data_IF_663736343000
#
_entry.id   IF_663736343000
#
_cell.length_a   1.000
_cell.length_b   1.000
_cell.length_c   1.000
_cell.angle_alpha   90.00
_cell.angle_beta   90.00
_cell.angle_gamma   90.00
#
_symmetry.space_group_name_H-M   'P 1'
#
loop_
_entity.id
_entity.type
_entity.pdbx_description
1 polymer ?
#
# COMPACT_ATOMS: atom_id res chain seq x y z
N UNK A 1 0.01 0.57 -3.54
CA UNK A 1 -1.09 -0.61 -3.28
C UNK A 1 -1.75 -0.47 -1.98
N UNK A 2 -2.14 -1.19 -1.54
CA UNK A 2 -2.51 -1.63 -0.04
C UNK A 2 -2.55 -3.34 0.18
N UNK A 3 -1.40 -3.77 1.36
CA UNK A 3 -1.17 -4.82 1.42
C UNK A 3 -1.89 -5.24 2.93
N UNK A 4 -2.10 -6.44 2.94
CA UNK A 4 -2.21 -7.63 4.39
C UNK A 4 -1.14 -8.46 4.28
N UNK A 5 -0.36 -8.19 5.57
CA UNK A 5 0.43 -9.09 6.19
C UNK A 5 0.54 -10.52 6.29
N UNK A 6 1.04 -11.39 5.63
CA UNK A 6 0.78 -12.87 5.82
C UNK A 6 1.99 -13.22 6.56
N UNK A 7 2.18 -14.77 7.64
CA UNK A 7 3.24 -15.19 7.86
C UNK A 7 4.51 -15.27 7.50
N UNK A 8 4.61 -15.00 6.24
CA UNK A 8 5.36 -15.73 5.62
C UNK A 8 6.03 -14.57 4.63
N UNK A 9 5.29 -13.19 4.75
CA UNK A 9 5.74 -12.01 3.86
C UNK A 9 6.75 -11.34 4.74
N UNK A 10 7.90 -10.77 4.07
CA UNK A 10 9.04 -10.29 4.42
C UNK A 10 10.49 -11.08 4.73
N UNK A 11 9.86 -12.72 4.38
CA UNK A 11 10.68 -13.70 4.54
C UNK A 11 11.50 -13.81 3.82
N UNK A 12 12.93 -14.16 3.73
CA UNK A 12 13.47 -14.56 2.20
C UNK A 12 12.75 -15.89 1.12
N UNK A 13 12.53 -15.88 -0.16
CA UNK A 13 12.18 -16.61 -0.85
C UNK A 13 12.89 -17.99 -0.79
N UNK A 14 11.99 -19.14 -0.57
CA UNK A 14 12.40 -20.40 -0.25
C UNK A 14 12.74 -20.73 -1.35
N UNK A 15 13.86 -21.51 -1.72
CA UNK A 15 14.47 -22.06 -3.09
C UNK A 15 13.38 -23.47 -3.31
N UNK A 16 12.95 -23.77 -4.30
CA UNK A 16 12.16 -24.57 -4.58
C UNK A 16 13.06 -25.94 -5.06
N UNK A 17 12.25 -27.29 -3.97
CA UNK A 17 13.14 -28.10 -3.88
C UNK A 17 13.15 -29.10 -5.45
N UNK A 18 14.36 -29.94 -5.55
CA UNK A 18 14.57 -30.40 -7.06
C UNK A 18 14.75 -29.76 -8.58
N UNK A 19 15.39 -28.36 -7.95
CA UNK A 19 15.54 -27.69 -9.02
C UNK A 19 17.46 -28.12 -9.59
N UNK A 20 17.53 -27.90 -10.62
CA UNK A 20 18.84 -28.16 -11.91
C UNK A 20 19.20 -27.13 -11.36
N UNK A 21 21.25 -27.52 -11.13
CA UNK A 21 21.97 -26.40 -10.97
C UNK A 21 22.01 -24.90 -11.72
N UNK A 22 21.70 -25.38 -12.95
CA UNK A 22 21.50 -23.97 -13.38
C UNK A 22 19.81 -22.84 -13.48
N UNK A 23 19.02 -23.69 -12.62
CA UNK A 23 17.54 -22.78 -12.07
C UNK A 23 18.36 -22.99 -10.53
N UNK A 24 19.13 -23.59 -9.81
CA UNK A 24 19.61 -23.24 -8.45
C UNK A 24 19.88 -21.75 -8.31
N UNK A 25 20.96 -21.27 -9.67
CA UNK A 25 22.03 -20.04 -9.41
C UNK A 25 20.90 -19.24 -9.78
N UNK A 26 19.79 -19.32 -10.62
CA UNK A 26 18.51 -17.88 -10.48
C UNK A 26 17.91 -17.98 -9.58
N UNK A 27 17.65 -18.78 -8.96
CA UNK A 27 16.99 -19.04 -7.24
C UNK A 27 17.24 -18.53 -6.53
N UNK A 28 18.73 -18.88 -6.72
CA UNK A 28 19.31 -17.89 -5.08
C UNK A 28 19.86 -16.23 -5.46
N UNK A 29 19.27 -15.59 -7.01
CA UNK A 29 19.61 -14.43 -7.25
C UNK A 29 17.72 -14.16 -6.25
N UNK A 30 17.08 -14.81 -6.81
CA UNK A 30 15.57 -14.28 -6.32
C UNK A 30 15.69 -14.98 -4.87
N UNK A 31 16.49 -14.99 -3.82
CA UNK A 31 16.48 -15.92 -2.89
C UNK A 31 16.63 -14.29 -1.98
N UNK A 32 17.30 -13.22 -2.57
CA UNK A 32 17.86 -11.85 -1.77
C UNK A 32 16.36 -11.13 -2.00
N UNK A 33 15.27 -11.36 -2.49
CA UNK A 33 14.45 -10.80 -2.16
C UNK A 33 13.51 -10.94 -1.32
N UNK A 34 13.24 -10.22 -0.67
CA UNK A 34 11.60 -10.82 -0.07
C UNK A 34 10.14 -11.08 -0.17
N UNK A 35 9.63 -12.17 0.12
CA UNK A 35 8.56 -12.55 -0.43
C UNK A 35 7.35 -11.37 -0.35
N UNK A 36 6.96 -10.70 -1.04
CA UNK A 36 6.11 -9.62 -0.86
C UNK A 36 4.62 -9.75 -1.00
N UNK A 37 4.04 -9.28 0.00
CA UNK A 37 2.82 -9.30 0.44
C UNK A 37 1.65 -9.53 -1.19
N UNK A 38 0.77 -9.77 -0.74
CA UNK A 38 0.00 -9.25 -2.04
C UNK A 38 -0.72 -8.36 -1.69
N UNK A 39 -1.52 -7.53 -2.51
CA UNK A 39 -1.99 -6.30 -2.68
C UNK A 39 -3.37 -6.58 -2.58
N UNK A 40 -4.15 -6.09 -1.80
CA UNK A 40 -5.28 -5.90 -1.52
C UNK A 40 -6.00 -4.74 -1.87
N UNK A 41 -7.41 -4.94 -2.36
CA UNK A 41 -8.40 -3.20 -3.25
C UNK A 41 -8.27 -2.33 -1.96
N UNK A 42 -7.55 -1.31 -2.61
CA UNK A 42 -7.71 -0.17 -1.75
C UNK A 42 -9.25 0.96 -1.50
N UNK A 43 -9.89 0.06 -0.31
CA UNK A 43 -11.02 0.52 0.23
C UNK A 43 -11.33 -0.03 1.69
N UNK A 44 -12.02 1.42 2.23
CA UNK A 44 -12.11 1.17 3.63
C UNK A 44 -12.87 -0.28 3.66
N UNK A 45 -14.02 -0.17 3.36
CA UNK A 45 -14.75 -1.42 3.58
C UNK A 45 -14.15 -2.55 3.81
N UNK A 46 -13.01 -3.24 3.39
CA UNK A 46 -12.03 -3.88 3.56
C UNK A 46 -11.27 -4.34 4.99
N UNK A 47 -10.86 -2.76 5.89
CA UNK A 47 -10.31 -2.27 6.89
C UNK A 47 -10.86 -3.21 7.57
N UNK A 48 -10.29 -3.76 9.18
CA UNK A 48 -10.82 -4.11 10.28
C UNK A 48 -10.12 -3.01 11.59
N UNK A 49 -11.00 -2.68 12.69
CA UNK A 49 -10.37 -2.06 13.43
C UNK A 49 -9.31 -2.54 14.29
N UNK A 50 -9.19 -4.30 13.94
CA UNK A 50 -7.91 -4.57 14.93
C UNK A 50 -7.15 -5.14 13.92
N UNK A 51 -7.26 -4.55 12.70
CA UNK A 51 -6.47 -5.06 11.67
C UNK A 51 -4.60 -3.80 11.46
N UNK A 52 -3.88 -4.17 10.74
CA UNK A 52 -2.20 -2.91 10.36
C UNK A 52 -2.72 -3.08 8.96
N UNK A 53 -1.74 -2.30 8.31
CA UNK A 53 -2.02 -2.26 6.97
C UNK A 53 -1.37 -1.25 6.43
N UNK A 54 -0.40 -1.64 5.18
CA UNK A 54 0.31 -0.82 4.33
C UNK A 54 -0.17 -0.74 3.45
N UNK A 55 0.21 0.87 2.81
CA UNK A 55 -0.05 1.13 2.00
C UNK A 55 1.05 2.06 1.35
N UNK A 56 1.48 1.72 0.51
CA UNK A 56 2.50 1.88 -0.70
C UNK A 56 2.20 2.81 -1.72
N UNK A 57 2.37 4.25 -2.08
CA UNK A 57 2.18 4.82 -3.09
C UNK A 57 3.43 5.29 -4.10
N UNK A 58 4.52 4.79 -3.81
CA UNK A 58 5.15 4.86 -4.77
C UNK A 58 6.30 6.32 -4.48
N UNK A 59 6.04 6.68 -2.98
CA UNK A 59 6.70 7.66 -2.61
C UNK A 59 7.03 7.55 -1.01
N UNK A 60 6.36 7.05 -0.13
CA UNK A 60 6.28 6.94 1.11
C UNK A 60 5.46 5.47 1.20
N UNK A 61 5.42 4.82 2.69
CA UNK A 61 4.41 4.10 2.79
C UNK A 61 3.54 4.75 4.28
N UNK A 62 2.58 4.48 4.24
CA UNK A 62 1.55 4.36 5.79
C UNK A 62 1.36 2.95 6.27
N UNK A 63 1.76 3.64 7.20
CA UNK A 63 0.67 1.89 8.38
C UNK A 63 -0.02 2.85 8.77
N UNK A 64 -1.63 1.95 8.56
CA UNK A 64 -2.86 2.01 9.07
C UNK A 64 -2.67 1.49 10.25
N UNK A 65 -2.99 1.76 11.48
CA UNK A 65 -3.25 0.96 12.46
C UNK A 65 -4.74 1.34 13.27
N UNK A 66 -5.48 -0.14 13.53
CA UNK A 66 -7.00 0.04 13.71
C UNK A 66 -6.89 0.59 15.20
N UNK A 67 -8.08 1.13 15.61
CA UNK A 67 -8.25 1.19 17.17
C UNK A 67 -8.55 0.04 18.15
N UNK A 68 -8.18 -1.08 17.60
CA UNK A 68 -8.32 -2.12 18.18
C UNK A 68 -7.13 -3.02 18.13
N UNK A 69 -6.36 -2.94 17.34
CA UNK A 69 -5.05 -3.38 17.19
C UNK A 69 -4.28 -4.16 18.65
N UNK A 70 -3.66 -5.20 18.50
CA UNK A 70 -3.57 -5.95 19.32
C UNK A 70 -2.24 -5.15 19.96
N UNK A 71 -2.10 -5.46 21.53
CA UNK A 71 -0.96 -4.81 21.88
C UNK A 71 0.49 -5.38 21.89
N UNK A 72 0.23 -6.71 21.35
CA UNK A 72 1.28 -7.42 20.99
C UNK A 72 1.88 -6.99 19.96
N UNK A 73 0.99 -6.86 18.72
CA UNK A 73 1.66 -6.25 17.71
C UNK A 73 2.56 -5.09 17.62
N UNK A 74 1.72 -4.41 18.71
CA UNK A 74 2.72 -2.91 18.67
C UNK A 74 3.55 -2.72 19.22
N UNK A 75 3.82 -4.30 20.60
CA UNK A 75 5.30 -4.38 20.94
C UNK A 75 5.99 -4.82 20.45
N UNK A 76 5.37 -6.07 19.29
CA UNK A 76 6.38 -6.60 18.16
C UNK A 76 7.54 -5.62 17.03
N UNK A 77 6.34 -4.41 16.94
CA UNK A 77 6.93 -3.57 15.63
C UNK A 77 7.18 -2.02 15.91
N UNK A 78 7.32 -1.34 17.20
CA UNK A 78 7.25 -0.43 18.10
C UNK A 78 7.84 -0.80 19.13
N UNK A 79 7.59 -1.75 19.94
CA UNK A 79 8.14 -1.98 21.63
C UNK A 79 7.02 -0.65 22.53
N UNK A 80 6.16 -0.58 21.83
CA UNK A 80 4.90 -0.12 23.30
C UNK A 80 3.87 -0.99 22.83
N UNK A 81 2.54 -0.65 24.01
CA UNK A 81 1.85 -1.56 24.14
C UNK A 81 0.39 -0.67 23.74
N UNK A 82 0.38 0.31 23.67
CA UNK A 82 -0.83 1.54 23.18
C UNK A 82 -0.45 1.85 22.34
N UNK A 83 -1.93 2.36 21.55
CA UNK A 83 -1.11 3.28 20.41
C UNK A 83 -1.04 5.04 21.04
N UNK A 84 -1.57 5.45 22.07
CA UNK A 84 -1.12 6.51 23.22
C UNK A 84 0.59 6.75 22.86
N UNK A 85 0.91 5.60 23.23
CA UNK A 85 2.38 5.94 23.30
C UNK A 85 3.31 5.93 21.82
N UNK A 86 2.72 5.49 20.60
CA UNK A 86 3.10 5.99 19.55
C UNK A 86 3.59 7.37 19.26
N UNK A 87 4.45 7.89 19.03
CA UNK A 87 5.00 9.24 18.55
C UNK A 87 4.59 9.05 16.65
N UNK A 88 2.81 9.66 16.73
CA UNK A 88 2.96 10.31 15.25
C UNK A 88 3.91 10.64 13.94
N UNK A 89 4.92 11.53 14.65
CA UNK A 89 5.77 12.21 14.03
C UNK A 89 6.57 11.25 13.27
N UNK A 90 7.08 9.88 14.18
CA UNK A 90 7.39 8.78 13.20
C UNK A 90 7.51 8.76 11.67
N UNK A 91 9.12 8.74 11.44
CA UNK A 91 9.10 8.24 9.49
C UNK A 91 9.65 6.98 9.24
N UNK A 92 9.85 6.42 9.98
CA UNK A 92 10.91 5.56 10.04
C UNK A 92 10.60 4.08 11.30
N UNK A 93 10.26 3.46 11.12
CA UNK A 93 10.22 1.59 11.89
C UNK A 93 11.48 1.52 12.75
N UNK A 94 11.21 1.37 14.06
CA UNK A 94 12.40 0.89 14.60
C UNK A 94 12.97 -0.59 14.50
N UNK A 95 13.95 -0.56 14.96
CA UNK A 95 15.15 -1.59 14.65
C UNK A 95 14.70 -2.48 16.30
N UNK A 96 13.54 -3.39 15.77
CA UNK A 96 13.96 -4.66 17.22
C UNK A 96 13.86 -5.88 16.68
N UNK A 97 14.39 -6.60 17.95
CA UNK A 97 14.94 -7.64 17.58
C UNK A 97 13.76 -9.16 17.54
N UNK A 98 12.36 -8.78 16.67
CA UNK A 98 10.85 -9.60 16.82
C UNK A 98 11.41 -9.63 15.47
N UNK A 99 10.45 -10.95 15.05
CA UNK A 99 10.21 -11.20 13.80
C UNK A 99 9.56 -10.48 12.78
N UNK A 100 8.24 -9.85 13.60
CA UNK A 100 7.60 -8.73 13.19
C UNK A 100 8.09 -7.63 12.48
N UNK A 101 8.82 -7.13 13.85
CA UNK A 101 9.69 -5.95 12.67
C UNK A 101 10.82 -6.14 11.87
N UNK A 102 11.50 -7.38 11.92
CA UNK A 102 12.23 -8.24 10.61
C UNK A 102 11.35 -8.14 9.50
N UNK A 103 10.61 -8.69 9.90
CA UNK A 103 9.32 -8.80 8.47
C UNK A 103 9.07 -7.68 7.60
N UNK A 104 8.60 -6.58 8.87
CA UNK A 104 8.01 -5.16 8.17
C UNK A 104 9.22 -4.16 7.40
N UNK A 105 10.16 -4.67 7.95
CA UNK A 105 11.33 -3.86 7.71
C UNK A 105 11.79 -4.32 5.94
N UNK A 106 11.81 -5.53 6.16
CA UNK A 106 12.27 -6.20 5.05
C UNK A 106 11.25 -6.08 3.23
N UNK A 107 9.61 -5.74 4.20
CA UNK A 107 8.71 -5.80 3.11
C UNK A 107 9.04 -3.86 2.46
N UNK A 108 9.09 -2.88 3.18
CA UNK A 108 9.52 -1.73 3.32
C UNK A 108 10.81 -1.21 2.57
N UNK A 109 11.80 -1.95 2.68
CA UNK A 109 12.83 -2.27 1.56
C UNK A 109 12.49 -3.21 0.49
N UNK A 110 12.11 -4.27 0.33
CA UNK A 110 11.75 -4.78 -0.86
C UNK A 110 10.83 -3.79 -1.83
N UNK A 111 9.87 -3.12 -1.21
CA UNK A 111 9.28 -1.73 -1.19
C UNK A 111 10.09 -0.57 -2.01
N UNK A 112 10.85 0.22 -1.61
CA UNK A 112 12.09 0.91 -2.07
C UNK A 112 12.67 0.21 -3.35
N UNK A 113 13.32 -0.69 -3.28
CA UNK A 113 14.01 -0.99 -4.34
C UNK A 113 13.46 -1.57 -5.37
N UNK A 114 11.80 -1.66 -5.33
CA UNK A 114 10.75 -1.52 -6.86
C UNK A 114 10.78 -0.74 -7.36
N UNK A 115 10.74 0.72 -6.14
CA UNK A 115 10.52 1.90 -6.98
C UNK A 115 12.13 2.50 -7.45
N UNK A 116 13.07 1.71 -7.01
CA UNK A 116 14.15 2.38 -7.54
C UNK A 116 14.79 3.57 -6.34
N UNK A 117 14.20 2.95 -5.31
CA UNK A 117 15.01 4.37 -4.34
C UNK A 117 15.50 3.35 -2.90
N UNK A 118 16.87 3.76 -2.35
CA UNK A 118 17.14 3.64 -1.18
C UNK A 118 16.46 3.42 0.23
N UNK A 119 15.59 3.99 0.68
CA UNK A 119 14.84 3.89 1.66
C UNK A 119 12.94 4.66 1.07
N UNK A 120 12.31 3.99 1.62
CA UNK A 120 11.06 4.66 1.87
C UNK A 120 10.94 5.19 3.16
N UNK A 121 9.91 6.50 3.93
CA UNK A 121 9.50 6.67 4.31
C UNK A 121 7.90 5.94 5.01
N UNK A 122 8.36 5.75 6.63
CA UNK A 122 6.86 4.92 6.85
C UNK A 122 6.57 5.78 7.95
N UNK A 123 4.69 6.35 7.51
CA UNK A 123 4.23 6.89 8.48
C UNK A 123 2.89 6.52 9.44
N UNK A 124 2.93 6.87 10.30
CA UNK A 124 1.41 6.34 10.97
C UNK A 124 0.48 7.02 10.95
N UNK A 125 -0.49 5.98 10.23
CA UNK A 125 -1.79 6.87 10.47
C UNK A 125 -2.82 5.77 11.40
N UNK A 126 -3.02 6.49 12.79
CA UNK A 126 -4.17 5.54 14.01
C UNK A 126 -5.27 5.71 13.52
N UNK A 127 -6.44 4.98 13.55
CA UNK A 127 -7.64 5.28 13.53
C UNK A 127 -7.89 6.60 14.39
N UNK A 128 -8.53 6.82 14.10
CA UNK A 128 -9.89 8.20 14.72
C UNK A 128 -8.69 8.68 15.82
N UNK A 129 -7.21 8.94 15.65
CA UNK A 129 -6.69 9.69 16.41
C UNK A 129 -5.66 11.02 16.01
N UNK A 130 -5.79 10.92 14.44
CA UNK A 130 -4.51 12.03 13.58
C UNK A 130 -4.93 12.11 12.60
N UNK A 131 -4.52 13.28 11.84
CA UNK A 131 -5.04 13.74 10.76
C UNK A 131 -4.23 12.82 9.55
N UNK A 132 -3.43 11.85 9.60
CA UNK A 132 -3.20 10.84 8.82
C UNK A 132 -3.77 10.35 8.22
N UNK A 133 -4.97 9.55 8.88
CA UNK A 133 -6.25 9.03 8.71
C UNK A 133 -6.50 9.55 7.85
N UNK A 134 -6.48 10.65 7.38
CA UNK A 134 -8.00 11.31 6.37
C UNK A 134 -6.43 11.55 4.90
N UNK A 135 -4.97 11.61 5.14
CA UNK A 135 -4.09 11.22 4.09
C UNK A 135 -4.15 9.97 3.53
N UNK A 136 -4.02 8.66 4.38
CA UNK A 136 -4.65 7.68 4.06
C UNK A 136 -5.89 6.85 3.76
N UNK A 137 -7.02 8.13 3.75
CA UNK A 137 -8.08 7.60 3.33
C UNK A 137 -8.09 8.26 1.58
N UNK A 138 -7.71 9.08 1.29
CA UNK A 138 -7.24 9.76 0.43
C UNK A 138 -7.02 9.17 -0.84
N UNK A 139 -5.83 8.01 -0.72
CA UNK A 139 -5.58 7.22 -1.52
C UNK A 139 -5.66 5.75 -1.48
N UNK A 140 -6.86 6.11 -0.58
CA UNK A 140 -7.92 4.84 -1.12
C UNK A 140 -8.82 4.63 -2.61
N UNK A 141 -8.06 4.31 -3.53
CA UNK A 141 -8.84 5.03 -4.99
C UNK A 141 -10.25 4.38 -5.21
N UNK A 142 -10.53 3.20 -4.31
CA UNK A 142 -11.61 2.40 -4.87
C UNK A 142 -12.62 3.17 -4.45
N UNK A 143 -12.52 4.06 -3.22
CA UNK A 143 -13.71 4.63 -2.32
C UNK A 143 -13.74 6.15 -2.88
N UNK A 144 -15.11 6.81 -3.14
CA UNK A 144 -15.28 7.94 -2.82
C UNK A 144 -15.22 8.89 -1.70
N UNK A 145 -13.72 9.94 -1.88
CA UNK A 145 -12.99 10.35 -0.96
C UNK A 145 -13.56 11.95 -1.10
N UNK A 146 -13.66 12.82 0.01
CA UNK A 146 -13.94 14.43 -0.30
C UNK A 146 -14.61 14.95 -1.81
N UNK A 147 -15.29 14.40 -2.05
CA UNK A 147 -16.07 14.87 -3.41
C UNK A 147 -15.60 14.15 -4.62
N UNK A 148 -14.22 13.38 -4.52
CA UNK A 148 -13.71 12.89 -5.64
C UNK A 148 -14.75 11.61 -6.11
N UNK A 149 -14.46 11.26 -7.30
CA UNK A 149 -15.01 10.02 -7.83
C UNK A 149 -13.92 8.70 -7.51
N UNK A 150 -14.87 7.63 -7.46
CA UNK A 150 -13.83 6.48 -6.98
C UNK A 150 -13.31 6.04 -8.66
N UNK A 151 -12.84 5.28 -8.33
CA UNK A 151 -11.32 4.96 -9.72
C UNK A 151 -12.73 4.59 -10.68
N UNK A 152 -13.46 3.16 -10.23
CA UNK A 152 -14.27 2.75 -11.08
C UNK A 152 -15.31 3.54 -11.48
N UNK A 153 -16.19 4.63 -10.90
CA UNK A 153 -16.93 6.05 -11.25
C UNK A 153 -16.08 6.76 -12.21
N UNK A 154 -15.11 6.84 -11.80
CA UNK A 154 -13.67 7.51 -13.25
C UNK A 154 -13.83 7.06 -14.33
N UNK A 155 -13.38 5.36 -14.27
CA UNK A 155 -13.58 4.42 -15.38
C UNK A 155 -14.85 4.58 -16.06
N UNK A 156 -15.98 4.72 -15.73
CA UNK A 156 -17.66 4.64 -16.05
C UNK A 156 -17.83 5.95 -17.06
N UNK A 157 -17.01 6.86 -16.10
CA UNK A 157 -17.44 8.31 -17.11
C UNK A 157 -16.77 8.83 -18.28
N UNK A 158 -15.25 8.14 -18.42
CA UNK A 158 -14.22 8.33 -19.48
C UNK A 158 -14.84 7.62 -20.13
N UNK A 159 -15.42 6.51 -20.34
CA UNK A 159 -16.14 5.42 -21.22
C UNK A 159 -17.23 5.81 -21.60
N UNK A 160 -18.03 6.75 -20.54
CA UNK A 160 -19.01 7.40 -21.11
C UNK A 160 -18.80 8.10 -22.14
N UNK A 161 -17.76 9.27 -22.07
CA UNK A 161 -17.50 10.29 -22.89
C UNK A 161 -17.25 10.05 -23.80
N UNK A 162 -16.22 8.59 -24.04
CA UNK A 162 -15.46 8.54 -25.03
C UNK A 162 -16.68 7.46 -26.22
N UNK A 163 -17.53 7.07 -25.45
CA UNK A 163 -18.60 6.34 -26.59
C UNK A 163 -20.06 7.43 -27.34
N UNK A 164 -19.68 9.02 -26.37
CA UNK A 164 -21.00 9.89 -26.63
C UNK A 164 -19.80 10.24 -27.66
N UNK A 165 -18.79 10.85 -28.07
CA UNK A 165 -17.57 10.97 -28.78
C UNK A 165 -17.75 10.21 -29.73
N UNK A 166 -17.44 9.61 -30.05
CA UNK A 166 -17.38 8.55 -31.23
C UNK A 166 -18.60 8.42 -31.82
N UNK A 167 -19.98 8.28 -31.20
CA UNK A 167 -21.14 8.48 -31.63
C UNK A 167 -21.54 9.74 -32.18
N UNK A 168 -21.03 10.58 -31.63
CA UNK A 168 -21.60 12.19 -32.48
C UNK A 168 -20.80 12.44 -33.43
N UNK A 169 -20.02 11.85 -33.66
CA UNK A 169 -19.02 12.17 -34.94
C UNK A 169 -17.75 13.34 -34.93
N UNK A 170 -17.82 13.47 -34.04
CA UNK A 170 -16.68 14.92 -33.73
C UNK A 170 -15.53 14.54 -33.79
N UNK A 171 -14.82 15.23 -34.72
CA UNK A 171 -13.44 14.99 -35.38
C UNK A 171 -12.65 15.08 -34.21
N UNK A 172 -11.48 14.38 -33.72
CA UNK A 172 -10.33 13.96 -32.92
C UNK A 172 -9.72 15.59 -31.89
N UNK A 173 -9.96 16.21 -32.42
CA UNK A 173 -9.25 17.91 -31.92
C UNK A 173 -10.23 18.29 -30.84
N UNK A 174 -11.45 18.01 -30.81
CA UNK A 174 -12.11 18.48 -30.11
C UNK A 174 -12.87 17.03 -28.78
N UNK A 175 -12.45 16.24 -28.76
CA UNK A 175 -12.61 15.11 -27.85
C UNK A 175 -11.28 15.50 -26.61
N UNK A 176 -10.38 15.78 -26.78
CA UNK A 176 -9.29 15.83 -25.66
C UNK A 176 -9.33 17.41 -24.74
N UNK A 177 -10.27 18.15 -25.36
CA UNK A 177 -10.91 19.28 -24.48
C UNK A 177 -11.78 19.23 -23.77
N UNK A 178 -12.84 18.28 -23.88
CA UNK A 178 -13.55 17.83 -23.08
C UNK A 178 -13.50 16.88 -22.00
N UNK A 179 -12.60 16.19 -21.98
CA UNK A 179 -12.04 15.53 -20.96
C UNK A 179 -11.25 16.21 -19.91
N UNK A 180 -10.54 17.59 -20.03
CA UNK A 180 -10.42 17.92 -19.07
C UNK A 180 -11.34 18.81 -18.11
N UNK A 181 -12.11 19.04 -18.55
CA UNK A 181 -13.43 20.33 -18.69
C UNK A 181 -13.94 19.35 -17.35
N UNK A 182 -13.48 18.35 -16.79
CA UNK A 182 -14.49 17.50 -15.52
C UNK A 182 -13.21 17.65 -14.28
N UNK A 183 -12.27 18.12 -14.58
CA UNK A 183 -10.94 18.10 -13.12
C UNK A 183 -10.91 19.63 -12.49
N UNK A 184 -11.58 20.71 -12.96
CA UNK A 184 -11.82 22.12 -12.49
C UNK A 184 -12.91 22.25 -11.78
#
# INVERSE_FOLDING_TARGET
ALHLLSPTDGLPIQPAEGLTPEKQAIDNTLIRFPQMPRPMRPSFMRMEPHGAYLLDNGEWCLLWLGAQVSPKLLEDLYGVTSLDELDPRMTSLPVLPTPLSQQVRSIVQGLAEQHGKVSLQVVIARQNRDGMEVEFANNLVEDQNNDAMSYVDYLCHVHRVISSDMNSGRDEKDASASLWKGFI
#
